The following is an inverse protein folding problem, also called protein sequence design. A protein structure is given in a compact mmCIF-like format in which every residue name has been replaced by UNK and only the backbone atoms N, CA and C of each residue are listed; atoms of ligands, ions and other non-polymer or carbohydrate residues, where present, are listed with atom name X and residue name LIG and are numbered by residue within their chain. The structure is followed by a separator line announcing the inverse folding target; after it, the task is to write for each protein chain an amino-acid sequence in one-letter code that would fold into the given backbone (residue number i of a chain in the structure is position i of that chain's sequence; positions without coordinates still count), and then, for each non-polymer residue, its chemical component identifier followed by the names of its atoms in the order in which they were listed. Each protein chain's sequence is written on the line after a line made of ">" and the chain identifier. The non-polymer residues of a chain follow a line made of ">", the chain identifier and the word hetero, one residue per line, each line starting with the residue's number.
data_IF_008499139301
#
_entry.id   IF_008499139301
#
_cell.length_a   1.000
_cell.length_b   1.000
_cell.length_c   1.000
_cell.angle_alpha   90.00
_cell.angle_beta   90.00
_cell.angle_gamma   90.00
#
_symmetry.space_group_name_H-M   'P 1'
#
loop_
_entity.id
_entity.type
_entity.pdbx_description
1 polymer ?
#
# COMPACT_ATOMS: atom_id res chain seq x y z
N UNK A 1 -0.52 6.72 5.56
CA UNK A 1 -1.47 7.51 5.08
C UNK A 1 -2.97 7.06 5.54
N UNK A 2 -3.35 5.73 5.37
CA UNK A 2 -4.68 5.23 5.74
C UNK A 2 -5.33 5.79 7.21
N UNK A 3 -4.38 5.86 8.52
CA UNK A 3 -4.25 6.38 9.83
C UNK A 3 -4.95 7.73 9.24
N UNK A 4 -4.14 8.35 9.09
CA UNK A 4 -4.15 10.16 9.25
C UNK A 4 -5.84 10.61 8.00
N UNK A 5 -5.40 9.78 6.86
CA UNK A 5 -6.45 10.56 5.94
C UNK A 5 -7.45 9.49 5.69
N UNK A 6 -7.68 8.55 6.07
CA UNK A 6 -8.69 7.42 5.84
C UNK A 6 -8.13 6.61 4.23
N UNK A 7 -9.14 5.41 4.19
CA UNK A 7 -8.80 5.04 3.05
C UNK A 7 -8.91 5.42 1.94
N UNK A 8 -10.14 6.24 1.98
CA UNK A 8 -10.27 6.47 0.02
C UNK A 8 -9.45 8.20 -0.04
N UNK A 9 -8.61 8.35 0.85
CA UNK A 9 -7.62 9.49 0.69
C UNK A 9 -6.29 8.84 0.37
N UNK A 10 -6.35 7.87 0.89
CA UNK A 10 -4.89 7.28 0.68
C UNK A 10 -4.93 6.63 -0.17
N UNK A 11 -6.19 5.97 -1.28
CA UNK A 11 -6.31 5.62 -2.60
C UNK A 11 -6.62 6.54 -3.31
N UNK A 12 -6.99 7.94 -3.42
CA UNK A 12 -6.66 8.83 -4.48
C UNK A 12 -5.22 9.16 -4.51
N UNK A 13 -4.74 9.56 -3.53
CA UNK A 13 -3.02 10.01 -3.59
C UNK A 13 -2.62 8.72 -4.08
N UNK A 14 -2.38 7.60 -3.68
CA UNK A 14 -1.58 6.37 -4.30
C UNK A 14 -1.86 6.14 -5.91
N UNK A 15 -3.10 6.12 -6.05
CA UNK A 15 -3.71 5.94 -7.81
C UNK A 15 -3.38 7.52 -8.12
N UNK A 16 -3.27 8.15 -7.93
CA UNK A 16 -2.22 9.44 -8.63
C UNK A 16 -1.10 9.36 -8.74
N UNK A 17 -0.51 9.18 -8.06
CA UNK A 17 1.36 8.69 -7.89
C UNK A 17 1.17 7.83 -9.46
N UNK A 18 0.64 6.88 -8.89
CA UNK A 18 0.86 5.43 -9.92
C UNK A 18 0.64 6.39 -11.48
N UNK A 19 -0.38 6.53 -11.36
CA UNK A 19 -1.30 7.32 -12.79
C UNK A 19 -0.23 8.37 -13.34
N UNK A 20 0.24 9.26 -13.49
CA UNK A 20 1.21 10.21 -13.38
C UNK A 20 2.83 9.41 -13.76
N UNK A 21 2.94 8.88 -12.72
CA UNK A 21 4.62 7.94 -13.09
C UNK A 21 4.51 7.34 -14.17
N UNK A 22 5.38 7.46 -15.11
CA UNK A 22 5.54 6.88 -16.27
C UNK A 22 7.23 5.27 -15.45
N UNK A 23 5.92 4.81 -15.29
CA UNK A 23 7.07 3.56 -14.57
C UNK A 23 6.18 2.35 -15.48
N UNK A 24 7.53 1.10 -15.35
CA UNK A 24 6.78 -0.16 -16.12
C UNK A 24 5.80 -0.53 -15.85
N UNK A 25 4.98 -1.06 -16.74
CA UNK A 25 3.82 -1.66 -16.06
C UNK A 25 3.42 -2.63 -15.23
N UNK A 26 4.80 -3.19 -15.46
CA UNK A 26 4.98 -4.42 -14.27
C UNK A 26 4.72 -4.07 -12.81
N UNK A 27 5.99 -2.61 -12.53
CA UNK A 27 5.77 -2.26 -11.55
C UNK A 27 4.84 -1.35 -10.95
N UNK A 28 4.28 -0.62 -12.10
CA UNK A 28 3.02 -0.10 -11.70
C UNK A 28 1.52 -0.95 -11.17
N UNK A 29 1.67 -1.74 -11.25
CA UNK A 29 0.73 -3.25 -11.00
C UNK A 29 0.95 -3.55 -9.37
N UNK A 30 2.19 -4.12 -9.60
CA UNK A 30 2.68 -4.53 -8.13
C UNK A 30 2.67 -3.31 -7.11
N UNK A 31 3.30 -2.07 -7.58
CA UNK A 31 2.95 -0.95 -6.51
C UNK A 31 1.16 -0.76 -6.19
N UNK A 32 0.44 -0.83 -6.93
CA UNK A 32 -1.19 -0.95 -7.31
C UNK A 32 -1.72 -1.63 -5.76
N UNK A 33 -1.53 -2.67 -6.14
CA UNK A 33 -2.11 -3.89 -5.45
C UNK A 33 -0.95 -4.21 -3.99
N UNK A 34 0.47 -3.75 -3.93
CA UNK A 34 0.74 -3.37 -2.67
C UNK A 34 0.00 -2.32 -1.70
N UNK A 35 -0.11 -1.36 -2.52
CA UNK A 35 -1.24 0.07 -1.87
C UNK A 35 -1.99 -0.15 -1.52
N UNK A 36 -3.16 -1.56 -1.69
CA UNK A 36 -4.34 -2.10 -1.55
C UNK A 36 -3.95 -2.64 -0.17
N UNK A 37 -3.04 -3.28 -0.69
CA UNK A 37 -2.81 -4.13 1.23
C UNK A 37 -2.67 -3.22 1.90
N UNK A 38 -1.47 -2.45 2.02
CA UNK A 38 -1.44 -1.08 2.85
C UNK A 38 -2.46 -0.29 3.70
N UNK A 39 -2.89 -0.29 2.50
CA UNK A 39 -4.70 0.55 3.03
C UNK A 39 -5.32 -0.51 3.99
N UNK A 40 -5.65 -1.61 3.33
CA UNK A 40 -6.14 -2.67 4.31
C UNK A 40 -5.44 -2.95 5.74
N UNK A 41 -4.52 -2.66 6.05
CA UNK A 41 -3.67 -2.98 6.60
C UNK A 41 -3.87 -2.02 7.81
N UNK A 42 -3.54 -0.41 7.30
CA UNK A 42 -3.38 0.70 7.84
C UNK A 42 -5.15 1.15 8.92
N UNK A 43 -6.31 0.62 8.30
CA UNK A 43 -7.35 0.57 8.73
C UNK A 43 -7.80 -0.68 9.88
N UNK A 44 -6.92 -1.73 9.78
CA UNK A 44 -7.18 -2.95 10.88
C UNK A 44 -6.29 -2.33 12.22
N UNK A 45 -4.87 -1.72 11.77
CA UNK A 45 -3.74 -1.46 12.61
C UNK A 45 -4.30 -0.24 13.99
N UNK A 46 -4.74 0.75 13.18
CA UNK A 46 -5.05 1.99 13.53
C UNK A 46 -3.58 2.69 14.09
N UNK A 47 -2.60 2.10 13.98
CA UNK A 47 -1.48 3.14 14.28
C UNK A 47 -0.04 2.64 12.85
N UNK A 48 0.71 3.64 13.16
CA UNK A 48 1.66 3.80 12.23
C UNK A 48 2.46 2.38 12.59
N UNK A 49 3.36 2.26 13.85
CA UNK A 49 4.09 1.15 14.23
C UNK A 49 3.56 -0.20 14.00
N UNK A 50 2.21 -0.73 14.53
CA UNK A 50 1.81 -2.10 14.37
C UNK A 50 1.52 -2.01 12.63
N UNK A 51 1.29 -0.94 11.97
CA UNK A 51 0.49 -1.04 10.78
C UNK A 51 2.13 -1.94 9.96
N UNK A 52 3.50 -1.07 10.35
CA UNK A 52 4.98 -1.05 9.40
C UNK A 52 4.77 -2.82 9.76
N UNK A 53 5.43 -3.09 11.15
CA UNK A 53 5.06 -4.34 11.71
C UNK A 53 4.03 -5.36 10.74
N UNK A 54 3.60 -5.20 10.57
CA UNK A 54 2.69 -6.31 9.69
C UNK A 54 2.75 -5.99 8.12
N UNK A 55 2.58 -5.44 7.45
CA UNK A 55 3.37 -4.91 6.72
C UNK A 55 4.80 -5.31 6.17
N UNK A 56 5.75 -5.53 7.49
CA UNK A 56 6.80 -6.05 7.23
C UNK A 56 6.43 -7.91 7.19
N UNK A 57 5.54 -8.06 8.03
CA UNK A 57 5.58 -9.24 8.51
C UNK A 57 4.74 -10.07 7.02
N UNK A 58 3.95 -9.17 5.90
CA UNK A 58 3.32 -9.98 4.79
C UNK A 58 4.38 -10.04 4.00
N UNK A 59 5.51 -8.80 4.08
CA UNK A 59 6.43 -9.13 3.06
C UNK A 59 6.90 -10.37 3.46
N UNK A 60 7.87 -10.22 4.42
CA UNK A 60 8.76 -11.69 4.39
C UNK A 60 7.52 -12.62 4.64
N UNK A 61 6.25 -13.21 4.66
CA UNK A 61 5.95 -14.09 3.90
C UNK A 61 4.81 -14.64 2.41
N UNK A 62 6.03 -13.57 2.00
CA UNK A 62 5.68 -13.48 0.05
C UNK A 62 4.02 -13.16 0.11
N UNK A 63 3.46 -12.44 0.63
CA UNK A 63 1.78 -11.88 0.51
C UNK A 63 2.07 -10.58 -0.03
N UNK A 64 2.73 -10.22 -0.36
CA UNK A 64 3.12 -9.15 -1.11
C UNK A 64 3.20 -9.48 -2.72
N UNK A 65 2.93 -9.06 -3.62
CA UNK A 65 3.16 -8.83 -5.29
C UNK A 65 4.65 -8.33 -5.22
N UNK A 66 5.98 -8.62 -5.78
CA UNK A 66 6.77 -8.96 -6.09
C UNK A 66 7.10 -8.62 -7.44
N UNK A 67 8.50 -8.84 -8.46
CA UNK A 67 8.12 -8.54 -9.73
C UNK A 67 8.96 -9.98 -10.02
#
# INVERSE_FOLDING_TARGET
>A
MTISIGENGAMKIASNHEAVRNGPAREKKMDLANNKTGRSVGKAQKTASKSSTKCKSLANQNKLVTL
#
